data_IF_292907432683
#
_entry.id   IF_292907432683
#
_cell.length_a   1.000
_cell.length_b   1.000
_cell.length_c   1.000
_cell.angle_alpha   90.00
_cell.angle_beta   90.00
_cell.angle_gamma   90.00
#
_symmetry.space_group_name_H-M   'P 1'
#
loop_
_entity.id
_entity.type
_entity.pdbx_description
1 polymer ?
#
# COMPACT_ATOMS: atom_id res chain seq x y z
N UNK A 1 -15.98 5.69 -64.41
CA UNK A 1 -15.78 6.46 -63.01
C UNK A 1 -16.42 5.49 -62.27
N UNK A 2 -15.99 4.98 -61.49
CA UNK A 2 -16.58 4.21 -60.36
C UNK A 2 -15.99 4.51 -58.77
N UNK A 3 -16.43 5.06 -58.15
CA UNK A 3 -15.65 5.67 -56.56
C UNK A 3 -16.49 5.07 -55.91
N UNK A 4 -15.19 3.75 -55.67
CA UNK A 4 -15.21 2.84 -54.57
C UNK A 4 -15.53 3.69 -53.20
N UNK A 5 -16.90 4.00 -52.77
CA UNK A 5 -17.07 3.99 -51.42
C UNK A 5 -16.68 3.32 -50.08
N UNK A 6 -15.35 3.46 -49.72
CA UNK A 6 -14.66 2.77 -48.34
C UNK A 6 -15.82 3.31 -47.59
N UNK A 7 -16.46 2.45 -46.77
CA UNK A 7 -16.94 2.21 -45.85
C UNK A 7 -16.11 2.14 -44.22
N UNK A 8 -15.77 3.64 -44.10
CA UNK A 8 -14.73 3.56 -43.27
C UNK A 8 -15.53 2.84 -42.04
N UNK A 9 -15.20 2.12 -40.90
CA UNK A 9 -15.19 1.78 -39.91
C UNK A 9 -16.10 2.82 -39.08
N UNK A 10 -17.01 2.80 -38.37
CA UNK A 10 -17.47 3.73 -37.69
C UNK A 10 -17.15 3.97 -36.34
N UNK A 11 -16.03 4.58 -36.09
CA UNK A 11 -14.81 5.31 -34.65
C UNK A 11 -15.72 4.01 -33.68
N UNK A 12 -17.08 4.15 -33.02
CA UNK A 12 -17.52 3.44 -31.63
C UNK A 12 -17.09 2.25 -32.11
N UNK A 13 -16.88 1.41 -33.36
CA UNK A 13 -16.42 0.20 -33.46
C UNK A 13 -15.54 -0.17 -32.74
N UNK A 14 -14.72 1.02 -33.14
CA UNK A 14 -12.94 0.73 -32.82
C UNK A 14 -12.71 1.24 -31.23
N UNK A 15 -13.78 1.94 -30.78
CA UNK A 15 -13.54 1.97 -29.31
C UNK A 15 -14.23 0.42 -28.75
N UNK A 16 -15.34 0.25 -29.10
CA UNK A 16 -15.75 -1.02 -28.35
C UNK A 16 -15.02 -2.44 -28.47
N UNK A 17 -14.24 -1.98 -29.52
CA UNK A 17 -13.27 -3.47 -29.88
C UNK A 17 -11.85 -3.14 -28.45
N UNK A 18 -11.31 -2.01 -28.83
CA UNK A 18 -10.65 -1.11 -27.95
C UNK A 18 -10.74 -2.27 -26.26
N UNK A 19 -12.05 -1.87 -26.02
CA UNK A 19 -12.24 -1.36 -24.61
C UNK A 19 -12.62 -3.32 -24.76
N UNK A 20 -13.30 -3.98 -25.36
CA UNK A 20 -13.85 -5.30 -24.89
C UNK A 20 -12.27 -6.16 -24.93
N UNK A 21 -11.20 -5.84 -25.64
CA UNK A 21 -9.86 -5.99 -25.50
C UNK A 21 -9.02 -5.60 -24.27
N UNK A 22 -9.61 -4.29 -24.03
CA UNK A 22 -8.62 -4.14 -22.59
C UNK A 22 -9.76 -4.50 -21.25
N UNK A 23 -11.03 -5.25 -21.39
CA UNK A 23 -11.26 -5.72 -20.35
C UNK A 23 -10.81 -7.31 -20.28
N UNK A 24 -10.67 -7.70 -22.05
CA UNK A 24 -10.10 -9.15 -21.72
C UNK A 24 -8.66 -9.24 -20.80
N UNK A 25 -7.72 -8.39 -21.10
CA UNK A 25 -6.29 -8.48 -21.04
C UNK A 25 -6.71 -7.94 -19.03
N UNK A 26 -7.52 -7.34 -18.91
CA UNK A 26 -7.18 -7.08 -17.16
C UNK A 26 -8.11 -8.38 -16.47
N UNK A 27 -8.86 -8.66 -17.43
CA UNK A 27 -10.05 -10.29 -16.16
C UNK A 27 -8.41 -11.40 -16.54
N UNK A 28 -7.41 -11.69 -17.45
CA UNK A 28 -6.31 -12.78 -17.41
C UNK A 28 -5.63 -12.26 -16.59
N UNK A 29 -5.13 -10.89 -16.60
CA UNK A 29 -4.11 -10.51 -15.27
C UNK A 29 -4.79 -11.01 -13.88
N UNK A 30 -5.90 -10.49 -13.81
CA UNK A 30 -6.55 -10.75 -12.48
C UNK A 30 -6.76 -12.29 -12.00
N UNK A 31 -7.30 -12.77 -12.80
CA UNK A 31 -6.90 -14.05 -13.06
C UNK A 31 -5.86 -14.69 -12.42
N UNK A 32 -4.38 -14.84 -13.16
CA UNK A 32 -3.17 -15.09 -13.32
C UNK A 32 -2.95 -14.68 -11.67
N UNK A 33 -3.13 -13.43 -11.04
CA UNK A 33 -2.79 -13.04 -10.05
C UNK A 33 -3.79 -13.62 -8.69
N UNK A 34 -4.62 -13.83 -9.09
CA UNK A 34 -5.70 -14.74 -7.77
C UNK A 34 -5.10 -16.59 -7.83
N UNK A 35 -4.72 -16.90 -9.04
CA UNK A 35 -4.02 -18.36 -8.85
C UNK A 35 -2.97 -18.45 -8.56
N UNK A 36 -1.62 -17.01 -8.90
CA UNK A 36 -0.82 -17.42 -7.98
C UNK A 36 -0.95 -16.88 -6.44
N UNK A 37 -2.10 -16.43 -5.92
CA UNK A 37 -1.68 -16.24 -4.60
C UNK A 37 -2.65 -17.22 -3.79
N UNK A 38 -3.57 -17.73 -4.69
CA UNK A 38 -4.05 -19.45 -4.14
C UNK A 38 -2.84 -20.73 -4.12
N UNK A 39 -1.97 -20.54 -5.16
CA UNK A 39 -0.99 -21.28 -5.21
C UNK A 39 0.27 -20.75 -4.02
N UNK A 40 0.19 -19.82 -3.34
CA UNK A 40 1.00 -19.46 -2.36
C UNK A 40 0.35 -19.19 -1.00
N UNK A 41 -0.72 -19.50 -0.50
CA UNK A 41 -1.65 -19.04 0.29
C UNK A 41 -0.83 -19.50 1.82
N UNK A 42 -0.27 -20.44 1.81
CA UNK A 42 0.42 -21.07 2.91
C UNK A 42 1.73 -20.25 3.41
N UNK A 43 2.48 -20.16 1.87
CA UNK A 43 3.55 -19.31 2.39
C UNK A 43 3.32 -17.71 2.83
N UNK A 44 2.22 -17.28 2.13
CA UNK A 44 1.80 -16.27 2.06
C UNK A 44 1.53 -15.79 3.91
N UNK A 45 0.64 -16.90 4.57
CA UNK A 45 -0.20 -16.66 5.66
C UNK A 45 1.28 -16.91 7.00
N UNK A 46 2.06 -18.05 6.55
CA UNK A 46 3.24 -18.44 7.08
C UNK A 46 4.12 -16.76 7.09
N UNK A 47 4.64 -16.00 6.61
CA UNK A 47 5.23 -14.86 6.07
C UNK A 47 4.29 -13.79 6.66
N UNK A 48 2.49 -13.76 6.74
CA UNK A 48 2.26 -12.37 7.63
C UNK A 48 1.99 -13.08 9.28
N UNK A 49 1.66 -14.35 9.38
CA UNK A 49 1.49 -14.74 11.06
C UNK A 49 3.16 -14.58 11.29
N UNK A 50 4.65 -14.28 10.63
CA UNK A 50 5.98 -13.98 11.22
C UNK A 50 6.31 -12.67 11.08
N UNK A 51 5.22 -11.90 10.45
CA UNK A 51 5.10 -10.37 10.48
C UNK A 51 4.48 -9.84 11.46
N UNK A 52 3.63 -10.45 11.83
CA UNK A 52 2.67 -10.30 13.04
C UNK A 52 3.60 -10.76 14.26
N UNK A 53 3.64 -11.68 14.78
CA UNK A 53 4.53 -12.06 15.78
C UNK A 53 5.79 -11.69 16.01
N UNK A 54 6.65 -11.17 14.99
CA UNK A 54 7.95 -10.28 15.41
C UNK A 54 7.59 -8.63 15.75
N UNK A 55 6.17 -8.04 14.87
CA UNK A 55 5.60 -6.93 15.18
C UNK A 55 5.39 -6.73 17.06
N UNK A 56 4.75 -7.63 17.43
CA UNK A 56 4.34 -7.78 18.61
C UNK A 56 5.62 -7.86 19.80
N UNK A 57 6.22 -8.84 19.17
CA UNK A 57 7.77 -9.27 20.23
C UNK A 57 8.19 -7.81 20.09
N UNK A 58 8.63 -7.15 18.92
CA UNK A 58 9.52 -5.81 19.52
C UNK A 58 8.38 -4.98 20.11
N UNK A 59 6.77 -4.67 19.40
CA UNK A 59 6.50 -3.65 20.73
C UNK A 59 6.09 -4.18 21.76
N UNK A 60 6.70 -5.19 22.59
CA UNK A 60 6.22 -4.99 23.89
C UNK A 60 7.57 -4.70 24.56
N UNK A 61 8.73 -4.03 24.09
CA UNK A 61 9.76 -3.85 24.44
C UNK A 61 9.77 -2.00 23.80
N UNK A 62 8.83 -1.65 22.69
CA UNK A 62 9.19 -0.39 22.20
C UNK A 62 7.79 0.42 22.27
N UNK A 63 8.46 1.82 21.76
CA UNK A 63 6.61 2.53 22.01
C UNK A 63 6.44 2.51 20.03
N UNK A 64 5.30 3.11 20.02
CA UNK A 64 4.82 3.68 18.34
C UNK A 64 5.55 4.39 17.84
N UNK A 65 6.31 5.39 18.16
CA UNK A 65 7.07 6.17 17.62
C UNK A 65 8.29 4.86 17.12
N UNK A 66 8.91 4.30 17.76
CA UNK A 66 9.85 3.17 17.58
C UNK A 66 9.49 2.71 16.38
N UNK A 67 8.22 1.80 17.08
CA UNK A 67 7.54 1.13 15.60
C UNK A 67 7.31 1.70 14.11
N UNK A 68 7.03 2.79 13.89
CA UNK A 68 7.05 3.95 12.98
C UNK A 68 8.91 3.28 12.26
N UNK A 69 9.62 3.87 13.37
CA UNK A 69 10.67 4.04 12.56
C UNK A 69 11.55 2.40 11.93
N UNK A 70 10.88 1.39 12.68
CA UNK A 70 11.50 0.06 12.49
C UNK A 70 10.66 -0.27 11.43
N UNK A 71 9.36 0.13 10.99
CA UNK A 71 8.91 -0.08 9.88
C UNK A 71 9.08 0.91 8.64
N UNK A 72 9.49 1.75 8.53
CA UNK A 72 10.47 2.60 7.48
C UNK A 72 11.77 2.19 7.52
N UNK A 73 12.92 0.99 8.48
CA UNK A 73 13.79 0.75 8.70
C UNK A 73 13.91 -0.26 7.09
N UNK A 74 12.49 -1.47 7.66
CA UNK A 74 12.27 -2.55 7.27
C UNK A 74 11.85 -2.03 5.71
N UNK A 75 11.34 -1.04 5.16
CA UNK A 75 11.05 -0.68 4.01
C UNK A 75 11.64 -0.25 3.14
N UNK A 76 12.91 0.14 3.67
CA UNK A 76 13.98 0.48 2.95
C UNK A 76 15.04 -0.55 2.58
N UNK A 77 14.73 -2.11 3.43
CA UNK A 77 15.25 -3.19 3.09
C UNK A 77 14.41 -3.85 2.10
N UNK A 78 13.42 -3.33 1.18
CA UNK A 78 12.82 -4.44 0.88
C UNK A 78 12.93 -4.20 -0.92
N UNK A 79 12.78 -5.50 -1.56
CA UNK A 79 12.94 -5.91 -2.59
C UNK A 79 11.52 -5.78 -3.33
N UNK A 80 10.90 -5.34 -4.26
CA UNK A 80 9.66 -5.72 -4.61
C UNK A 80 8.18 -5.22 -3.37
N UNK A 81 6.92 -5.48 -4.45
CA UNK A 81 5.58 -4.81 -3.93
C UNK A 81 5.70 -6.41 -2.50
N UNK A 82 5.72 -7.06 -2.22
CA UNK A 82 5.12 -8.16 -1.43
C UNK A 82 6.12 -8.02 -0.35
N UNK A 83 7.56 -7.42 -0.18
CA UNK A 83 8.13 -7.30 1.06
C UNK A 83 7.85 -5.93 1.49
N UNK A 84 7.09 -4.57 0.90
CA UNK A 84 6.66 -3.21 1.15
C UNK A 84 5.61 -3.71 2.04
N UNK A 85 4.97 -4.67 1.21
CA UNK A 85 3.47 -5.29 2.20
C UNK A 85 3.53 -5.88 3.44
N UNK A 86 4.77 -6.61 3.33
CA UNK A 86 5.34 -7.38 5.18
C UNK A 86 5.75 -6.03 6.13
N UNK A 87 6.59 -5.33 5.10
CA UNK A 87 6.62 -4.46 6.28
C UNK A 87 5.82 -3.19 6.45
N UNK A 88 4.53 -3.12 5.80
CA UNK A 88 3.31 -2.27 5.92
C UNK A 88 2.64 -3.22 6.84
N UNK A 89 2.62 -4.47 6.70
CA UNK A 89 1.69 -5.06 8.20
C UNK A 89 2.79 -5.35 9.55
N UNK A 90 3.73 -5.36 9.30
CA UNK A 90 4.45 -5.23 10.40
C UNK A 90 4.37 -3.95 11.20
N UNK A 91 4.35 -3.01 10.70
CA UNK A 91 4.10 -1.73 11.40
C UNK A 91 2.95 -1.71 11.76
N UNK A 92 1.65 -1.74 11.22
CA UNK A 92 0.33 -1.86 11.77
C UNK A 92 0.22 -2.49 12.82
N UNK A 93 0.88 -3.80 12.70
CA UNK A 93 0.53 -4.58 14.14
C UNK A 93 1.44 -4.30 15.02
N UNK A 94 2.52 -3.89 14.84
CA UNK A 94 3.32 -3.01 16.15
C UNK A 94 2.65 -1.81 16.37
N UNK A 95 2.18 -0.82 16.20
CA UNK A 95 1.53 0.15 16.20
C UNK A 95 0.42 0.12 17.24
N UNK A 96 -0.61 -0.89 16.39
CA UNK A 96 -1.41 -1.61 17.62
C UNK A 96 -1.47 -2.43 18.92
N UNK A 97 -0.34 -2.54 18.87
CA UNK A 97 0.50 -3.90 19.82
C UNK A 97 1.28 -3.11 21.27
N UNK A 98 2.00 -1.71 20.51
CA UNK A 98 2.97 -1.35 21.29
C UNK A 98 2.54 -0.20 22.08
N UNK A 99 3.46 0.25 23.31
CA UNK A 99 2.43 1.42 24.45
C UNK A 99 2.07 2.64 23.56
N UNK A 100 1.57 3.60 23.68
CA UNK A 100 1.16 4.38 23.37
C UNK A 100 2.36 5.69 23.17
N UNK A 101 2.51 6.12 22.16
CA UNK A 101 3.01 7.21 22.14
C UNK A 101 2.77 8.72 22.79
N UNK A 102 3.07 9.23 23.56
CA UNK A 102 2.32 10.96 23.86
C UNK A 102 2.62 11.87 22.49
N UNK A 103 3.43 11.34 21.78
CA UNK A 103 3.70 12.41 20.56
C UNK A 103 3.20 12.12 19.10
N UNK A 104 3.04 10.38 18.79
CA UNK A 104 2.77 10.07 17.75
C UNK A 104 1.91 10.86 16.71
N UNK A 105 0.82 10.97 17.79
CA UNK A 105 -0.67 11.15 17.17
C UNK A 105 -0.97 12.58 17.07
N UNK A 106 -0.10 13.69 17.52
CA UNK A 106 -0.22 15.27 18.19
C UNK A 106 -0.74 16.08 16.65
N UNK A 107 0.26 15.86 15.38
CA UNK A 107 0.42 16.32 14.24
C UNK A 107 -0.34 15.36 13.15
N UNK A 108 -1.07 14.24 13.46
CA UNK A 108 -1.63 13.89 12.75
C UNK A 108 -3.04 14.30 12.56
N UNK A 109 -3.57 14.70 10.49
CA UNK A 109 -4.62 14.70 10.51
C UNK A 109 -6.33 13.67 10.99
N UNK A 110 -7.37 14.51 11.31
CA UNK A 110 -8.49 13.65 11.34
C UNK A 110 -8.88 12.73 10.14
N UNK A 111 -9.24 11.61 10.93
CA UNK A 111 -10.56 10.82 9.97
C UNK A 111 -11.09 11.43 9.05
N UNK A 112 -10.92 10.82 7.53
CA UNK A 112 -11.76 11.68 6.22
C UNK A 112 -10.81 13.13 5.67
N UNK A 113 -9.62 13.61 6.43
CA UNK A 113 -9.10 14.64 5.73
C UNK A 113 -7.98 13.95 4.52
N UNK A 114 -8.72 13.72 3.55
CA UNK A 114 -8.13 12.68 2.88
C UNK A 114 -6.53 13.58 2.26
N UNK A 115 -7.07 15.20 2.26
CA UNK A 115 -5.51 16.01 1.41
C UNK A 115 -4.71 16.55 2.45
N UNK A 116 -5.27 16.58 3.69
CA UNK A 116 -4.20 17.26 4.97
C UNK A 116 -3.25 15.93 5.23
N UNK A 117 -4.20 14.47 5.03
CA UNK A 117 -3.55 13.41 5.45
C UNK A 117 -2.19 13.16 4.03
N UNK A 118 -2.40 13.37 3.13
CA UNK A 118 -1.62 13.21 1.49
C UNK A 118 -0.01 14.33 1.79
N UNK A 119 -0.74 15.18 2.58
CA UNK A 119 0.25 16.77 2.65
C UNK A 119 1.22 15.77 3.70
N UNK A 120 0.55 15.55 5.09
CA UNK A 120 1.39 15.07 6.10
C UNK A 120 1.92 13.79 6.43
N UNK A 121 1.81 12.78 5.13
CA UNK A 121 2.81 12.30 5.25
C UNK A 121 3.76 11.94 4.30
N UNK A 122 3.52 12.76 3.32
CA UNK A 122 4.72 13.57 2.63
C UNK A 122 5.73 14.69 3.05
N UNK A 123 5.12 15.39 4.47
CA UNK A 123 5.54 16.14 5.29
C UNK A 123 6.71 15.58 6.19
N UNK A 124 6.16 14.25 6.68
CA UNK A 124 6.05 13.43 8.18
C UNK A 124 7.79 12.68 6.78
N UNK A 125 7.70 11.93 5.61
CA UNK A 125 8.65 11.38 5.24
C UNK A 125 9.78 12.47 5.05
N UNK A 126 9.48 13.61 4.78
CA UNK A 126 10.60 14.41 4.34
C UNK A 126 11.24 14.95 5.80
N UNK A 127 10.63 15.11 6.80
CA UNK A 127 11.31 15.47 8.38
C UNK A 127 12.38 14.33 8.59
N UNK A 128 11.84 12.89 8.36
CA UNK A 128 12.51 11.56 8.30
C UNK A 128 13.30 11.55 7.45
N UNK A 129 13.58 12.46 6.60
CA UNK A 129 14.83 12.38 5.53
C UNK A 129 14.41 11.38 4.72
N UNK A 130 13.61 11.37 4.27
CA UNK A 130 12.97 10.20 3.06
C UNK A 130 12.11 10.99 1.98
N UNK A 131 12.32 11.82 1.45
CA UNK A 131 11.90 13.08 0.55
C UNK A 131 11.50 12.59 -0.63
N UNK A 132 10.38 12.66 -1.22
CA UNK A 132 9.92 11.86 -2.69
C UNK A 132 9.76 10.27 -2.31
N UNK A 133 9.97 9.45 -1.13
CA UNK A 133 9.88 8.19 -1.35
C UNK A 133 8.72 7.47 -0.97
N UNK A 134 8.25 6.92 -2.04
CA UNK A 134 7.21 6.32 -2.10
C UNK A 134 6.50 5.03 -1.41
N UNK A 135 7.49 4.28 -0.65
CA UNK A 135 7.86 3.33 0.25
C UNK A 135 7.68 3.97 1.76
N UNK A 136 8.33 5.11 2.24
CA UNK A 136 7.79 5.83 3.19
C UNK A 136 6.33 6.42 3.53
N UNK A 137 5.86 6.94 2.32
CA UNK A 137 4.48 7.30 2.57
C UNK A 137 3.50 6.15 2.41
N UNK A 138 3.96 4.86 1.75
CA UNK A 138 3.13 4.06 1.97
C UNK A 138 2.98 3.20 3.59
N UNK A 139 3.72 3.13 4.46
CA UNK A 139 4.43 2.79 5.79
C UNK A 139 3.54 3.88 6.36
N UNK A 140 3.76 4.97 6.23
CA UNK A 140 3.41 5.95 7.37
C UNK A 140 1.22 5.68 7.52
N UNK A 141 1.22 5.51 6.09
CA UNK A 141 -0.35 5.08 6.55
C UNK A 141 -1.15 4.37 7.73
N UNK A 142 -0.32 3.75 8.46
CA UNK A 142 -1.13 2.98 9.51
C UNK A 142 -0.98 3.95 10.28
N UNK A 143 -0.31 5.12 10.22
CA UNK A 143 -0.26 5.83 11.81
C UNK A 143 -1.74 6.89 11.48
N UNK A 144 -2.27 7.37 10.93
CA UNK A 144 -3.73 8.09 10.62
C UNK A 144 -4.87 6.98 10.93
N UNK A 145 -4.40 5.23 10.73
CA UNK A 145 -5.31 4.25 10.93
C UNK A 145 -5.17 4.05 12.23
N UNK A 146 -4.08 4.28 13.20
CA UNK A 146 -3.81 4.29 14.18
C UNK A 146 -4.42 4.95 15.05
N UNK A 147 -4.05 6.53 14.38
CA UNK A 147 -4.87 7.60 15.34
C UNK A 147 -6.30 7.98 15.26
N UNK A 148 -7.41 7.56 14.31
CA UNK A 148 -8.09 7.49 13.80
C UNK A 148 -9.32 7.39 15.21
N UNK A 149 -8.97 6.78 16.36
CA UNK A 149 -9.98 6.98 17.53
C UNK A 149 -9.70 8.26 18.86
N UNK A 150 -9.10 9.06 18.04
CA UNK A 150 -8.84 10.66 19.33
C UNK A 150 -10.30 11.34 18.74
#
# INVERSE_FOLDING_TARGET
MSAEAKRGMPWWGILLICFGAFVLVCAAGVGAVIWWVSSNKDRLAADGKKAMEEAQAFAAEHDQNECVDEGLRRADLCDGLMCETMARLFTKSCLTSASKSATLCDDVPKHGEIMATAEWLTAECKRRGRDGNQRCTRVLQSVPETCSGR
#
